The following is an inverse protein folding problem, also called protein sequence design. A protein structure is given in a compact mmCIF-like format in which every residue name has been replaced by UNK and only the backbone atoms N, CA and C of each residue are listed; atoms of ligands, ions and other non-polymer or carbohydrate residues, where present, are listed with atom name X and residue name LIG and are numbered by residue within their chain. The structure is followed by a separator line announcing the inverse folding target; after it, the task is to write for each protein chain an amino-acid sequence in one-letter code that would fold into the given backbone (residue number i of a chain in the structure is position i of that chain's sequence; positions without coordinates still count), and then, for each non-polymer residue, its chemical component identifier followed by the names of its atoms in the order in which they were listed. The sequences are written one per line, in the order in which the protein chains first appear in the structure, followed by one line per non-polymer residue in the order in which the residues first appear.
data_IF_853237751893
#
_entry.id   IF_853237751893
#
_cell.length_a   1.000
_cell.length_b   1.000
_cell.length_c   1.000
_cell.angle_alpha   90.00
_cell.angle_beta   90.00
_cell.angle_gamma   90.00
#
_symmetry.space_group_name_H-M   'P 1'
#
loop_
_entity.id
_entity.type
_entity.pdbx_description
1 polymer ?
#
# COMPACT_ATOMS: atom_id res chain seq x y z
N UNK A 1 16.08 30.77 12.18
CA UNK A 1 15.84 29.22 13.50
C UNK A 1 14.55 28.82 13.21
N UNK A 2 14.49 27.32 13.29
CA UNK A 2 13.05 26.73 13.71
C UNK A 2 12.11 27.25 14.97
N UNK A 3 10.84 27.18 14.75
CA UNK A 3 10.58 27.09 16.30
C UNK A 3 9.64 26.10 16.90
N UNK A 4 9.50 24.96 16.08
CA UNK A 4 9.35 23.64 16.54
C UNK A 4 9.99 22.56 15.59
N UNK A 5 9.99 21.45 15.89
CA UNK A 5 10.84 20.16 15.28
C UNK A 5 10.14 19.73 14.05
N UNK A 6 10.68 19.77 13.14
CA UNK A 6 11.15 19.13 11.69
C UNK A 6 11.67 17.92 11.73
N UNK A 7 11.27 16.59 11.10
CA UNK A 7 11.44 15.46 11.02
C UNK A 7 11.66 14.81 9.63
N UNK A 8 12.63 14.39 9.54
CA UNK A 8 12.98 13.42 8.02
C UNK A 8 13.44 12.62 8.42
N UNK A 9 12.86 11.68 7.44
CA UNK A 9 13.06 10.08 8.15
C UNK A 9 13.26 9.25 6.72
N UNK A 10 14.56 8.46 6.48
CA UNK A 10 14.57 7.37 5.53
C UNK A 10 14.27 5.97 6.30
N UNK A 11 13.41 5.47 5.89
CA UNK A 11 13.20 3.93 6.53
C UNK A 11 13.52 3.15 5.41
N UNK A 12 14.71 2.44 5.56
CA UNK A 12 15.10 1.58 4.66
C UNK A 12 14.63 -0.37 5.51
N UNK A 13 14.75 -1.16 4.53
CA UNK A 13 14.84 -2.63 5.21
C UNK A 13 15.39 -3.09 6.59
N UNK A 14 16.52 -2.28 6.90
CA UNK A 14 17.46 -2.89 8.42
C UNK A 14 17.49 -1.57 8.90
N UNK A 15 17.79 -0.41 8.78
CA UNK A 15 17.69 0.72 9.78
C UNK A 15 16.83 1.80 9.32
N UNK A 16 16.29 2.17 9.97
CA UNK A 16 15.63 3.55 10.01
C UNK A 16 16.92 4.85 10.80
N UNK A 17 16.82 5.59 9.86
CA UNK A 17 17.60 6.73 10.38
C UNK A 17 16.61 8.19 10.26
N UNK A 18 16.34 8.92 11.47
CA UNK A 18 15.69 10.05 11.89
C UNK A 18 16.67 11.27 11.95
N UNK A 19 16.00 12.26 11.01
CA UNK A 19 16.91 13.52 11.43
C UNK A 19 15.72 14.79 12.20
N UNK A 20 16.34 15.35 12.89
CA UNK A 20 15.33 16.73 13.14
C UNK A 20 16.19 17.98 13.47
N UNK A 21 15.86 18.67 12.96
CA UNK A 21 15.89 20.46 13.23
C UNK A 21 15.10 20.62 14.18
N UNK A 22 16.08 21.09 15.56
CA UNK A 22 15.61 21.25 16.91
C UNK A 22 15.61 22.63 16.82
N UNK A 23 14.50 23.03 17.24
CA UNK A 23 14.27 24.68 17.73
C UNK A 23 15.09 25.24 18.30
N UNK A 24 15.59 26.40 17.59
CA UNK A 24 16.47 27.12 18.63
C UNK A 24 18.15 26.25 18.19
N UNK A 25 18.74 25.15 17.78
CA UNK A 25 20.02 24.46 17.84
C UNK A 25 20.25 24.85 16.16
N UNK A 26 21.69 25.38 16.02
CA UNK A 26 22.15 25.11 14.29
C UNK A 26 22.45 23.82 13.99
N UNK A 27 22.23 23.49 12.95
CA UNK A 27 21.93 21.82 12.53
C UNK A 27 20.65 20.90 12.80
N UNK A 28 21.06 19.45 13.03
CA UNK A 28 20.44 18.56 13.20
C UNK A 28 21.11 17.74 13.96
N UNK A 29 20.16 16.95 14.60
CA UNK A 29 20.11 15.59 15.20
C UNK A 29 19.62 14.54 14.42
N UNK A 30 20.62 13.25 14.53
CA UNK A 30 20.41 12.41 14.06
C UNK A 30 20.16 11.09 14.68
N UNK A 31 19.12 9.96 14.60
CA UNK A 31 19.10 8.79 15.40
C UNK A 31 19.13 7.67 14.38
N UNK A 32 19.71 7.13 14.37
CA UNK A 32 19.89 5.64 13.86
C UNK A 32 18.95 4.17 14.86
N UNK A 33 18.27 3.43 13.93
CA UNK A 33 17.19 2.44 14.98
C UNK A 33 17.34 1.32 13.50
N UNK A 34 17.24 0.17 13.92
CA UNK A 34 16.58 -1.21 13.34
C UNK A 34 15.15 -0.69 12.69
N UNK A 35 14.46 -0.74 11.69
CA UNK A 35 13.51 -0.71 11.06
C UNK A 35 12.87 -1.70 11.82
N UNK A 36 12.82 -3.25 12.17
CA UNK A 36 11.94 -4.05 12.96
C UNK A 36 12.65 -4.39 14.01
N UNK A 37 12.53 -4.21 15.31
CA UNK A 37 12.89 -4.32 16.57
C UNK A 37 11.81 -4.39 17.82
N UNK A 38 10.87 -5.57 17.61
CA UNK A 38 9.83 -5.68 18.40
C UNK A 38 9.81 -6.17 19.71
N UNK A 39 10.89 -6.54 20.37
CA UNK A 39 10.86 -6.28 21.55
C UNK A 39 11.15 -4.68 22.36
N UNK A 40 11.21 -4.13 21.79
CA UNK A 40 11.64 -2.90 22.40
C UNK A 40 10.77 -1.70 21.82
N UNK A 41 10.16 -1.87 20.73
CA UNK A 41 9.71 -0.92 19.97
C UNK A 41 8.78 -1.21 18.66
N UNK A 42 7.46 -1.01 18.57
CA UNK A 42 6.63 -1.46 17.50
C UNK A 42 7.04 -0.71 15.83
N UNK A 43 7.35 0.63 16.13
CA UNK A 43 7.50 1.20 15.00
C UNK A 43 8.83 2.01 15.57
N UNK A 44 9.90 1.88 14.21
CA UNK A 44 10.82 2.59 14.66
C UNK A 44 11.20 4.02 13.80
N UNK A 45 10.16 4.90 13.22
CA UNK A 45 10.34 6.15 12.91
C UNK A 45 10.08 7.07 13.82
N UNK A 46 8.34 6.56 14.71
CA UNK A 46 7.86 6.70 16.06
C UNK A 46 8.97 6.75 17.35
N UNK A 47 9.92 5.88 17.43
CA UNK A 47 10.63 5.70 18.38
C UNK A 47 11.88 6.64 18.09
N UNK A 48 12.33 6.53 17.28
CA UNK A 48 13.26 7.78 16.83
C UNK A 48 12.46 9.11 16.87
N UNK A 49 11.83 9.58 16.82
CA UNK A 49 11.14 10.76 17.07
C UNK A 49 10.78 10.96 18.69
N UNK A 50 10.20 9.88 19.57
CA UNK A 50 10.24 9.91 20.47
C UNK A 50 11.76 9.98 21.56
N UNK A 51 12.54 9.56 21.24
CA UNK A 51 14.02 9.83 21.51
C UNK A 51 14.43 11.42 21.67
N UNK A 52 14.40 11.81 20.53
CA UNK A 52 15.28 13.36 19.99
C UNK A 52 14.44 13.73 21.10
N UNK A 53 13.07 13.99 20.76
CA UNK A 53 12.01 14.79 21.71
C UNK A 53 12.42 14.32 23.54
N UNK A 54 12.41 13.48 23.98
CA UNK A 54 13.20 13.17 25.38
C UNK A 54 14.58 13.82 25.52
N UNK A 55 15.74 13.69 24.31
CA UNK A 55 16.59 14.26 24.53
C UNK A 55 16.66 15.75 24.81
N UNK A 56 16.23 16.18 24.12
CA UNK A 56 16.33 17.35 24.16
C UNK A 56 15.27 18.53 24.65
N UNK A 57 13.93 18.13 25.04
CA UNK A 57 13.15 18.43 25.79
C UNK A 57 13.25 18.42 27.47
N UNK A 58 13.83 17.30 28.07
CA UNK A 58 14.10 16.42 28.94
C UNK A 58 12.34 15.77 29.81
N UNK A 59 11.65 16.00 29.10
CA UNK A 59 10.71 15.10 29.20
C UNK A 59 9.97 14.17 28.57
N UNK A 60 9.04 12.96 29.41
CA UNK A 60 9.09 11.75 29.04
C UNK A 60 7.85 11.96 28.08
N UNK A 61 7.93 11.25 27.07
CA UNK A 61 6.86 11.41 25.61
C UNK A 61 6.36 9.85 25.50
N UNK A 62 5.04 9.36 25.53
CA UNK A 62 4.30 8.05 25.54
C UNK A 62 4.92 7.51 24.55
N UNK A 63 4.83 6.23 24.74
CA UNK A 63 5.15 4.96 23.55
C UNK A 63 4.42 4.92 22.56
N UNK A 64 3.14 4.94 22.89
CA UNK A 64 2.05 5.11 22.48
C UNK A 64 1.14 6.93 22.23
N UNK A 65 1.02 6.85 21.04
CA UNK A 65 0.21 8.94 20.83
C UNK A 65 1.46 9.66 20.95
N UNK A 66 1.33 10.46 20.04
CA UNK A 66 2.32 11.91 19.74
C UNK A 66 1.34 12.82 20.20
N UNK A 67 2.02 14.01 21.41
CA UNK A 67 1.71 15.30 21.05
C UNK A 67 2.56 15.97 20.19
N UNK A 68 1.87 16.45 19.04
CA UNK A 68 2.27 17.06 18.03
C UNK A 68 2.48 18.42 18.01
N UNK A 69 2.05 19.07 19.06
CA UNK A 69 2.27 20.45 19.29
C UNK A 69 3.42 20.98 19.01
N UNK A 70 4.33 20.20 19.64
CA UNK A 70 6.12 20.55 19.19
C UNK A 70 6.77 20.42 18.16
N UNK A 71 5.64 19.66 16.86
CA UNK A 71 6.05 19.39 15.61
C UNK A 71 5.88 19.59 14.46
N UNK A 72 6.33 21.01 13.71
CA UNK A 72 5.90 21.55 12.52
C UNK A 72 5.59 20.78 11.28
N UNK A 73 6.51 20.01 10.89
CA UNK A 73 6.33 18.86 10.01
C UNK A 73 7.22 17.41 10.57
N UNK A 74 6.73 15.95 9.12
CA UNK A 74 7.51 14.79 9.50
C UNK A 74 7.27 14.50 8.15
N UNK A 75 8.63 14.41 7.41
CA UNK A 75 8.78 13.28 6.01
C UNK A 75 8.96 12.90 5.97
N UNK A 76 8.72 11.46 5.51
CA UNK A 76 9.02 10.05 5.23
C UNK A 76 9.73 9.49 4.37
N UNK A 77 10.52 9.49 3.72
CA UNK A 77 10.79 8.44 2.50
C UNK A 77 11.17 6.69 3.08
N UNK A 78 10.68 5.52 2.23
CA UNK A 78 10.72 4.88 2.13
C UNK A 78 11.08 3.62 1.14
N UNK A 79 11.94 2.83 1.39
CA UNK A 79 11.90 1.40 0.08
C UNK A 79 11.55 -0.03 0.69
N UNK A 80 10.91 0.22 1.81
CA UNK A 80 10.47 -0.84 2.23
C UNK A 80 9.35 -1.90 0.97
N UNK A 81 9.14 -1.02 0.36
CA UNK A 81 7.86 -1.54 -0.61
C UNK A 81 8.35 -2.09 -1.44
N UNK A 82 9.57 -1.04 -1.89
CA UNK A 82 10.17 -2.09 -3.09
C UNK A 82 11.01 -3.04 -2.80
N UNK A 83 11.65 -3.29 -1.85
CA UNK A 83 12.59 -4.43 -1.17
C UNK A 83 11.75 -5.55 -1.10
N UNK A 84 10.22 -5.53 -0.43
CA UNK A 84 9.36 -6.22 -0.25
C UNK A 84 8.80 -7.01 -1.58
N UNK A 85 8.92 -6.47 -2.84
CA UNK A 85 8.51 -6.71 -3.94
C UNK A 85 10.11 -7.39 -4.93
N UNK A 86 10.86 -7.05 -4.37
CA UNK A 86 12.18 -7.62 -5.55
C UNK A 86 12.35 -9.16 -4.48
N UNK A 87 12.19 -9.06 -3.50
CA UNK A 87 12.35 -10.03 -2.31
C UNK A 87 10.96 -10.74 -2.62
N UNK A 88 9.99 -10.80 -3.06
CA UNK A 88 9.13 -11.38 -3.36
C UNK A 88 8.47 -11.95 -1.67
N UNK A 89 8.50 -10.78 -1.35
CA UNK A 89 7.58 -11.07 0.54
C UNK A 89 6.86 -10.24 0.49
N UNK A 90 5.85 -10.71 0.74
CA UNK A 90 4.48 -9.56 0.65
C UNK A 90 3.21 -10.88 1.09
N UNK A 91 1.70 -10.15 1.68
CA UNK A 91 0.91 -10.98 2.20
C UNK A 91 0.24 -11.79 1.22
N UNK A 92 0.06 -12.79 1.39
CA UNK A 92 -0.90 -13.73 0.01
C UNK A 92 -2.00 -13.09 -0.49
N UNK A 93 -2.32 -12.96 -1.79
CA UNK A 93 -2.92 -12.06 -1.96
C UNK A 93 -4.32 -12.95 -2.65
N UNK A 94 -5.31 -12.41 -2.65
CA UNK A 94 -6.76 -13.33 -3.80
C UNK A 94 -6.45 -11.98 -4.65
N UNK A 95 -7.43 -11.68 -5.86
CA UNK A 95 -7.45 -11.00 -7.15
C UNK A 95 -9.12 -11.24 -7.33
N UNK A 96 -9.96 -10.54 -7.06
CA UNK A 96 -11.40 -10.23 -7.30
C UNK A 96 -11.49 -9.91 -8.69
N UNK A 97 -11.81 -10.11 -9.68
CA UNK A 97 -12.21 -9.48 -10.83
C UNK A 97 -13.40 -10.04 -11.45
N UNK A 98 -13.97 -9.42 -12.75
CA UNK A 98 -15.09 -10.32 -13.60
C UNK A 98 -14.70 -10.94 -14.42
N UNK A 99 -15.50 -12.22 -14.02
CA UNK A 99 -15.47 -13.59 -14.99
C UNK A 99 -14.94 -13.16 -16.49
N UNK A 100 -14.29 -13.77 -16.82
CA UNK A 100 -13.46 -13.83 -18.20
C UNK A 100 -12.02 -12.62 -18.42
N UNK A 101 -11.53 -12.31 -17.22
CA UNK A 101 -11.01 -11.64 -17.24
C UNK A 101 -9.51 -11.96 -15.79
N UNK A 102 -10.03 -13.29 -15.34
CA UNK A 102 -8.83 -13.71 -14.53
C UNK A 102 -7.51 -14.27 -14.94
N UNK A 103 -7.35 -13.98 -16.39
CA UNK A 103 -6.22 -13.83 -17.01
C UNK A 103 -5.10 -12.95 -17.33
N UNK A 104 -6.16 -11.92 -17.09
CA UNK A 104 -5.87 -10.10 -17.75
C UNK A 104 -4.40 -9.80 -17.34
N UNK A 105 -4.27 -9.90 -16.00
CA UNK A 105 -2.86 -9.15 -15.42
C UNK A 105 -1.62 -10.49 -15.79
N UNK A 106 -1.91 -11.68 -16.35
CA UNK A 106 -0.87 -12.64 -16.67
C UNK A 106 -0.96 -12.01 -18.27
N UNK A 107 -1.74 -11.51 -19.21
CA UNK A 107 -1.71 -11.51 -20.56
C UNK A 107 -1.09 -9.72 -20.48
N UNK A 108 -0.89 -8.77 -19.68
CA UNK A 108 -0.68 -7.39 -19.85
C UNK A 108 -1.01 -7.06 -21.22
N UNK A 109 -0.11 -6.24 -21.31
CA UNK A 109 0.32 -5.29 -22.90
C UNK A 109 0.39 -5.95 -23.63
N UNK A 110 1.60 -7.34 -23.18
CA UNK A 110 2.04 -7.98 -24.88
C UNK A 110 3.08 -7.13 -25.21
N UNK A 111 3.94 -6.20 -23.96
CA UNK A 111 4.89 -5.54 -24.44
C UNK A 111 6.43 -6.59 -24.51
N UNK A 112 7.10 -6.37 -25.18
CA UNK A 112 8.17 -7.28 -25.67
C UNK A 112 9.42 -6.26 -25.19
N UNK A 113 10.49 -6.69 -24.32
CA UNK A 113 11.52 -5.89 -23.77
C UNK A 113 12.41 -5.92 -25.20
N UNK A 114 12.54 -6.74 -25.44
CA UNK A 114 13.39 -7.12 -26.47
C UNK A 114 12.66 -7.82 -27.82
N UNK A 115 12.53 -6.98 -28.65
CA UNK A 115 11.51 -7.68 -30.09
C UNK A 115 11.90 -8.45 -30.73
N UNK A 116 13.06 -9.01 -30.36
CA UNK A 116 13.52 -10.35 -31.42
C UNK A 116 13.67 -11.99 -30.35
N UNK A 117 13.65 -11.14 -29.14
CA UNK A 117 13.44 -12.43 -28.19
C UNK A 117 12.61 -13.45 -28.54
N UNK A 118 13.10 -15.27 -28.56
CA UNK A 118 12.01 -15.79 -28.82
C UNK A 118 11.56 -16.84 -27.42
N UNK A 119 11.93 -16.11 -26.41
CA UNK A 119 11.52 -16.31 -24.80
C UNK A 119 11.01 -14.96 -24.39
N UNK A 120 10.00 -14.96 -23.78
CA UNK A 120 9.82 -13.60 -23.35
C UNK A 120 9.09 -14.07 -21.88
N UNK A 121 9.78 -13.80 -20.73
CA UNK A 121 10.19 -13.83 -19.27
C UNK A 121 9.37 -12.81 -18.30
N UNK A 122 8.10 -13.28 -18.48
CA UNK A 122 6.86 -11.85 -17.48
C UNK A 122 7.91 -12.23 -16.34
N UNK A 123 7.33 -11.33 -15.25
CA UNK A 123 7.59 -10.87 -13.98
C UNK A 123 6.40 -12.19 -13.03
N UNK A 124 6.46 -12.88 -12.50
CA UNK A 124 5.74 -13.57 -11.26
C UNK A 124 4.61 -12.72 -10.89
N UNK A 125 3.42 -13.13 -11.14
CA UNK A 125 1.75 -12.82 -10.50
C UNK A 125 2.30 -12.61 -9.02
N UNK A 126 1.78 -11.43 -8.49
CA UNK A 126 1.57 -11.05 -6.80
C UNK A 126 0.68 -12.11 -5.98
N UNK A 127 -0.19 -12.35 -6.72
CA UNK A 127 -1.77 -12.78 -6.12
C UNK A 127 -1.65 -14.63 -6.14
N UNK A 128 -2.37 -15.40 -5.51
CA UNK A 128 -1.85 -16.67 -5.02
C UNK A 128 -3.17 -17.51 -5.88
N UNK A 129 -4.68 -16.92 -5.85
CA UNK A 129 -5.78 -16.96 -6.26
C UNK A 129 -6.48 -15.95 -7.03
N UNK A 130 -7.75 -16.39 -7.97
CA UNK A 130 -8.70 -15.50 -8.72
C UNK A 130 -9.76 -16.11 -8.30
N UNK A 131 -10.22 -15.14 -7.98
CA UNK A 131 -11.96 -14.94 -7.66
C UNK A 131 -12.58 -14.28 -8.97
N UNK A 132 -13.34 -15.04 -9.97
CA UNK A 132 -13.98 -14.38 -10.78
C UNK A 132 -15.45 -14.46 -10.87
N UNK A 133 -16.25 -13.50 -10.79
CA UNK A 133 -17.53 -12.91 -10.29
C UNK A 133 -17.87 -12.36 -11.82
N UNK A 134 -19.34 -13.23 -11.49
CA UNK A 134 -20.44 -13.01 -12.63
C UNK A 134 -21.03 -11.96 -12.40
N UNK A 135 -20.65 -10.67 -13.18
CA UNK A 135 -21.09 -9.33 -13.19
C UNK A 135 -20.63 -8.85 -14.43
N UNK A 136 -21.18 -7.42 -15.00
CA UNK A 136 -20.78 -6.84 -16.19
C UNK A 136 -21.30 -5.59 -16.54
N UNK A 137 -20.36 -4.80 -16.54
CA UNK A 137 -20.90 -3.30 -16.54
C UNK A 137 -19.81 -2.74 -18.19
N UNK A 138 -20.41 -1.94 -19.08
CA UNK A 138 -20.13 -1.22 -19.53
C UNK A 138 -20.33 0.34 -20.02
N UNK A 139 -19.09 0.75 -20.71
CA UNK A 139 -20.15 2.41 -21.02
C UNK A 139 -20.79 2.50 -22.05
N UNK A 140 -22.09 3.22 -21.53
CA UNK A 140 -23.12 3.58 -22.57
C UNK A 140 -23.06 4.52 -23.84
N UNK A 141 -23.60 3.61 -24.69
CA UNK A 141 -22.76 4.08 -25.89
C UNK A 141 -24.39 5.01 -26.55
N UNK A 142 -24.19 6.00 -27.63
CA UNK A 142 -25.24 6.66 -28.08
C UNK A 142 -26.25 6.03 -28.53
N UNK A 143 -26.23 5.22 -28.82
CA UNK A 143 -27.72 3.79 -29.71
C UNK A 143 -28.21 3.35 -28.63
N UNK A 144 -27.52 3.43 -27.05
CA UNK A 144 -28.41 2.85 -25.92
C UNK A 144 -29.62 3.57 -25.79
N UNK A 145 -30.92 2.27 -25.65
CA UNK A 145 -32.24 3.25 -25.16
C UNK A 145 -32.41 2.80 -23.88
N UNK A 146 -31.68 2.13 -23.13
CA UNK A 146 -31.40 2.39 -21.24
C UNK A 146 -30.67 3.21 -20.79
N UNK A 147 -31.28 4.01 -19.74
CA UNK A 147 -30.35 4.89 -19.18
C UNK A 147 -29.31 4.38 -18.26
N UNK A 148 -28.45 4.97 -18.36
CA UNK A 148 -26.87 4.45 -17.45
C UNK A 148 -27.09 5.02 -16.34
N UNK A 149 -26.22 4.71 -15.84
CA UNK A 149 -25.51 4.92 -13.93
C UNK A 149 -24.50 6.23 -14.38
N UNK A 150 -25.01 7.09 -13.95
CA UNK A 150 -23.58 8.10 -14.04
C UNK A 150 -22.16 7.59 -12.86
N UNK A 151 -21.25 7.84 -13.64
CA UNK A 151 -19.77 7.20 -12.75
C UNK A 151 -19.42 8.93 -12.28
N UNK A 152 -18.60 8.45 -11.22
CA UNK A 152 -17.76 9.65 -10.54
C UNK A 152 -16.96 10.80 -11.31
N UNK A 153 -16.55 9.95 -12.87
CA UNK A 153 -16.09 11.42 -13.44
C UNK A 153 -16.96 11.45 -14.60
N UNK A 154 -18.05 11.74 -14.29
CA UNK A 154 -19.39 11.86 -15.32
C UNK A 154 -19.58 11.05 -16.71
N UNK A 155 -19.05 9.55 -16.82
CA UNK A 155 -19.17 9.29 -17.72
C UNK A 155 -20.87 8.02 -17.64
N UNK A 156 -21.12 8.15 -18.28
CA UNK A 156 -22.43 6.53 -18.06
C UNK A 156 -22.49 5.33 -18.19
N UNK A 157 -22.75 4.13 -17.20
CA UNK A 157 -22.22 2.75 -17.21
C UNK A 157 -23.70 2.00 -17.39
N UNK A 158 -23.84 1.31 -18.70
CA UNK A 158 -24.87 0.46 -17.96
C UNK A 158 -24.35 -0.86 -17.23
N UNK A 159 -25.00 -1.41 -16.33
CA UNK A 159 -25.28 -2.57 -15.66
C UNK A 159 -25.52 -3.40 -16.61
N UNK A 160 -25.07 -4.25 -17.24
CA UNK A 160 -25.46 -5.61 -17.82
C UNK A 160 -25.99 -6.52 -17.07
N UNK A 161 -25.77 -6.88 -15.88
CA UNK A 161 -25.28 -8.48 -15.06
C UNK A 161 -24.47 -7.54 -13.55
N UNK A 162 -25.67 -7.77 -12.68
CA UNK A 162 -25.67 -7.04 -11.50
C UNK A 162 -24.64 -8.88 -10.64
N UNK A 163 -23.65 -8.70 -9.85
CA UNK A 163 -23.07 -9.95 -8.70
C UNK A 163 -24.00 -10.40 -7.81
N UNK A 164 -23.95 -11.86 -7.35
CA UNK A 164 -24.91 -12.28 -6.52
C UNK A 164 -24.30 -12.40 -5.07
N UNK A 165 -24.44 -10.87 -4.60
CA UNK A 165 -23.26 -10.61 -3.46
C UNK A 165 -23.76 -11.98 -2.67
N UNK A 166 -24.35 -12.37 -2.02
CA UNK A 166 -24.36 -13.51 -1.23
C UNK A 166 -23.14 -14.56 -1.82
N UNK A 167 -23.20 -15.18 -3.00
CA UNK A 167 -22.08 -16.18 -3.55
C UNK A 167 -20.82 -15.04 -3.58
N UNK A 168 -20.66 -13.89 -4.08
CA UNK A 168 -19.25 -13.65 -3.95
C UNK A 168 -19.03 -13.67 -2.25
N UNK A 169 -19.91 -13.13 -1.50
CA UNK A 169 -19.36 -13.21 0.27
C UNK A 169 -19.24 -14.79 0.40
N UNK A 170 -20.00 -15.87 0.01
CA UNK A 170 -19.80 -17.15 0.63
C UNK A 170 -18.29 -17.52 -0.28
N UNK A 171 -18.01 -17.24 -1.43
CA UNK A 171 -16.51 -18.17 -1.99
C UNK A 171 -15.62 -17.10 -1.14
N UNK A 172 -15.68 -15.80 -0.92
CA UNK A 172 -14.62 -14.89 -0.12
C UNK A 172 -14.64 -15.34 1.13
N UNK A 173 -15.28 -16.26 1.82
CA UNK A 173 -15.53 -17.09 3.27
C UNK A 173 -14.61 -18.00 3.18
N UNK A 174 -15.12 -19.07 1.78
CA UNK A 174 -14.21 -19.97 1.59
C UNK A 174 -12.49 -19.41 1.09
N UNK A 175 -12.74 -19.04 0.63
CA UNK A 175 -10.61 -18.67 0.16
C UNK A 175 -10.15 -18.10 1.95
N UNK A 176 -10.87 -17.58 2.75
CA UNK A 176 -10.50 -16.88 3.76
C UNK A 176 -10.27 -18.33 4.77
N UNK A 177 -11.10 -19.63 4.40
CA UNK A 177 -11.13 -20.68 5.40
C UNK A 177 -9.69 -21.29 4.72
N UNK A 178 -9.34 -21.29 3.76
CA UNK A 178 -8.38 -22.14 3.46
C UNK A 178 -6.94 -21.53 4.04
N UNK A 179 -6.80 -20.52 5.17
CA UNK A 179 -5.93 -19.67 5.85
C UNK A 179 -4.83 -19.28 5.26
N UNK A 180 -5.10 -19.20 3.87
CA UNK A 180 -3.60 -18.68 3.26
C UNK A 180 -3.85 -17.20 2.64
N UNK A 181 -5.11 -16.80 3.11
CA UNK A 181 -4.81 -15.05 2.08
C UNK A 181 -4.96 -13.58 3.55
N UNK A 182 -4.31 -13.20 3.29
CA UNK A 182 -4.40 -12.16 3.77
C UNK A 182 -4.74 -10.88 3.65
N UNK A 183 -4.97 -10.67 1.89
CA UNK A 183 -5.00 -9.42 1.58
C UNK A 183 -6.36 -9.54 0.21
N UNK A 184 -6.89 -9.28 -0.15
CA UNK A 184 -7.90 -9.04 -0.98
C UNK A 184 -8.07 -8.01 -2.21
N UNK A 185 -7.54 -7.83 -3.34
CA UNK A 185 -7.55 -6.92 -4.55
C UNK A 185 -8.92 -7.24 -4.91
N UNK A 186 -9.84 -6.00 -5.36
CA UNK A 186 -11.13 -6.13 -6.57
C UNK A 186 -10.37 -4.94 -7.29
N UNK A 187 -10.29 -5.49 -8.50
CA UNK A 187 -9.89 -4.76 -10.03
C UNK A 187 -11.63 -4.79 -11.08
#
# INVERSE_FOLDING_TARGET
MVNSFRFSIDRGGTFTDVYAEVPGEPGFRVVKLLSEDPAHYPDAPREGIRRILEEVTGRPYPKEGFVSSDIDWIRMGTTVATNALLERKGAKTLLVTTKGFGDLLQIGNQNRPRIFDLEIRKPELLYQQVLEIDERVRLRRADDSTPGVEGTTGEEFLILEKPNLEQVRNSLEEAKKSGELSLIHIS
#
